data_IF_170731643048
#
_entry.id   IF_170731643048
#
_cell.length_a   1.000
_cell.length_b   1.000
_cell.length_c   1.000
_cell.angle_alpha   90.00
_cell.angle_beta   90.00
_cell.angle_gamma   90.00
#
_symmetry.space_group_name_H-M   'P 1'
#
loop_
_entity.id
_entity.type
_entity.pdbx_description
1 polymer ?
#
# COMPACT_ATOMS: atom_id res chain seq x y z
N UNK A 1 -12.66 6.86 5.83
CA UNK A 1 -12.14 5.29 6.54
C UNK A 1 -12.63 6.09 7.65
N UNK A 2 -11.56 7.18 8.43
CA UNK A 2 -11.47 7.31 9.93
C UNK A 2 -12.83 6.80 10.67
N UNK A 3 -14.00 8.00 10.43
CA UNK A 3 -15.46 8.34 10.94
C UNK A 3 -15.82 6.51 10.83
N UNK A 4 -15.54 5.70 10.19
CA UNK A 4 -16.25 4.33 9.64
C UNK A 4 -15.53 3.38 11.17
N UNK A 5 -14.35 3.78 10.88
CA UNK A 5 -13.54 2.67 12.25
C UNK A 5 -13.67 3.09 13.48
N UNK A 6 -14.26 4.99 13.34
CA UNK A 6 -14.89 4.89 14.72
C UNK A 6 -16.13 4.34 15.31
N UNK A 7 -16.68 4.66 14.20
CA UNK A 7 -17.69 3.75 14.63
C UNK A 7 -18.20 2.59 14.70
N UNK A 8 -16.92 1.63 13.96
CA UNK A 8 -17.00 0.40 14.58
C UNK A 8 -16.66 -0.04 15.35
N UNK A 9 -15.39 0.52 16.08
CA UNK A 9 -14.93 0.71 17.10
C UNK A 9 -15.72 0.66 18.82
N UNK A 10 -16.85 1.99 18.39
CA UNK A 10 -17.63 2.27 19.21
C UNK A 10 -18.88 1.16 19.38
N UNK A 11 -19.42 0.78 18.26
CA UNK A 11 -20.27 -0.35 18.10
C UNK A 11 -19.93 -1.72 19.12
N UNK A 12 -18.70 -1.68 18.96
CA UNK A 12 -17.99 -3.18 19.56
C UNK A 12 -18.10 -2.65 21.16
N UNK A 13 -18.09 -1.29 21.61
CA UNK A 13 -17.68 -1.52 23.02
C UNK A 13 -16.24 -0.84 23.45
N UNK A 14 -15.21 -1.01 22.15
CA UNK A 14 -14.01 -0.80 22.07
C UNK A 14 -13.70 0.49 22.41
N UNK A 15 -12.50 1.02 23.71
CA UNK A 15 -12.24 2.51 24.36
C UNK A 15 -10.55 2.09 24.07
N UNK A 16 -9.72 3.59 23.49
CA UNK A 16 -8.86 3.68 23.32
C UNK A 16 -7.91 2.90 22.65
N UNK A 17 -8.09 1.54 21.94
CA UNK A 17 -7.66 0.76 21.36
C UNK A 17 -7.13 1.10 20.25
N UNK A 18 -7.37 2.41 19.62
CA UNK A 18 -6.90 3.18 18.25
C UNK A 18 -7.15 4.28 18.36
N UNK A 19 -5.70 4.99 17.80
CA UNK A 19 -5.81 6.33 17.92
C UNK A 19 -5.84 6.75 16.14
N UNK A 20 -6.41 7.97 16.17
CA UNK A 20 -6.73 8.35 15.01
C UNK A 20 -6.12 9.84 14.47
N UNK A 21 -5.76 10.14 13.18
CA UNK A 21 -4.82 11.17 12.71
C UNK A 21 -5.05 11.28 11.37
N UNK A 22 -5.44 12.53 11.20
CA UNK A 22 -5.33 13.03 9.85
C UNK A 22 -3.64 13.90 9.60
N UNK A 23 -3.21 13.18 9.01
CA UNK A 23 -2.06 14.04 8.65
C UNK A 23 -1.89 13.50 6.52
N UNK A 24 -0.90 14.75 5.88
CA UNK A 24 -0.47 14.32 4.87
C UNK A 24 0.99 13.71 4.72
N UNK A 25 0.92 12.03 4.40
CA UNK A 25 1.88 11.78 4.16
C UNK A 25 2.96 11.38 3.23
N UNK A 26 2.86 12.60 2.44
CA UNK A 26 4.31 13.18 1.41
C UNK A 26 5.00 14.14 2.61
N UNK A 27 4.26 14.71 3.38
CA UNK A 27 5.77 15.39 4.47
C UNK A 27 5.74 14.58 5.51
N UNK A 28 6.32 15.09 6.66
CA UNK A 28 6.85 15.04 7.21
C UNK A 28 5.32 14.43 8.64
N UNK A 29 5.06 13.24 9.21
CA UNK A 29 4.11 12.93 9.84
C UNK A 29 4.22 13.80 11.24
N UNK A 30 5.21 14.06 11.51
CA UNK A 30 5.52 13.90 13.23
C UNK A 30 5.48 15.54 13.48
N UNK A 31 5.38 16.06 12.46
CA UNK A 31 5.37 17.75 12.54
C UNK A 31 3.84 18.29 12.43
N UNK A 32 3.00 17.04 11.99
CA UNK A 32 1.52 17.63 11.67
C UNK A 32 0.57 16.74 12.76
N UNK A 33 0.98 15.29 13.01
CA UNK A 33 0.60 14.91 14.50
C UNK A 33 1.25 14.26 15.29
N UNK A 34 0.83 14.18 16.72
CA UNK A 34 1.44 13.38 18.27
C UNK A 34 1.45 12.15 17.93
N UNK A 35 2.62 11.83 17.40
CA UNK A 35 2.40 9.87 17.09
C UNK A 35 3.41 9.51 18.44
N UNK A 36 3.16 8.40 18.73
CA UNK A 36 4.37 7.40 19.46
C UNK A 36 5.97 7.72 18.92
N UNK A 37 7.11 7.77 19.79
CA UNK A 37 8.37 7.92 19.10
C UNK A 37 8.45 6.69 18.02
N UNK A 38 8.59 5.68 18.18
CA UNK A 38 8.29 4.26 17.52
C UNK A 38 7.94 2.72 17.52
N UNK A 39 7.23 2.74 16.44
CA UNK A 39 6.39 1.24 16.54
C UNK A 39 7.03 0.37 15.95
N UNK A 40 7.09 -1.18 16.76
CA UNK A 40 7.58 -2.04 16.18
C UNK A 40 6.78 -2.89 14.82
N UNK A 41 5.45 -2.31 14.19
CA UNK A 41 5.42 -2.37 13.49
C UNK A 41 5.18 -1.30 12.49
N UNK A 42 5.20 -0.75 11.22
CA UNK A 42 4.87 0.51 10.22
C UNK A 42 3.72 -0.11 8.73
N UNK A 43 2.41 -0.03 8.91
CA UNK A 43 1.94 -0.54 7.66
C UNK A 43 1.42 0.89 6.59
N UNK A 44 1.85 0.34 5.66
CA UNK A 44 1.13 1.34 4.34
C UNK A 44 0.67 0.33 2.82
N UNK A 45 -0.72 0.31 3.42
CA UNK A 45 -1.62 -0.17 2.67
C UNK A 45 -2.27 0.46 1.50
N UNK A 46 -1.84 0.79 0.14
CA UNK A 46 -2.07 1.24 -0.80
C UNK A 46 -1.99 3.27 -0.57
N UNK A 47 -0.48 2.80 0.20
CA UNK A 47 -0.47 4.31 0.86
C UNK A 47 0.69 5.20 -0.04
N UNK A 48 1.55 4.41 -1.01
CA UNK A 48 2.67 4.52 -1.61
C UNK A 48 2.09 4.77 -3.10
N UNK A 49 1.23 4.39 -3.73
CA UNK A 49 -0.14 4.52 -4.79
C UNK A 49 0.02 5.86 -5.17
N UNK A 50 -0.42 6.62 -3.94
CA UNK A 50 -0.63 8.24 -4.47
C UNK A 50 0.66 9.34 -3.98
N UNK A 51 1.73 8.92 -4.11
CA UNK A 51 2.76 9.48 -4.35
C UNK A 51 3.01 10.22 -6.22
N UNK A 52 2.99 11.65 -6.24
CA UNK A 52 3.18 11.76 -7.66
C UNK A 52 4.24 12.27 -8.09
N UNK A 53 5.52 11.94 -7.30
CA UNK A 53 6.90 12.44 -7.78
C UNK A 53 7.74 11.50 -6.78
N UNK A 54 8.75 11.40 -7.10
CA UNK A 54 9.99 10.11 -6.48
C UNK A 54 10.48 10.69 -5.30
N UNK A 55 10.17 12.21 -5.32
CA UNK A 55 10.30 13.01 -3.83
C UNK A 55 9.37 12.60 -2.77
N UNK A 56 7.94 12.79 -3.35
CA UNK A 56 6.98 12.21 -2.36
C UNK A 56 7.30 11.03 -2.15
N UNK A 57 7.50 10.25 -2.88
CA UNK A 57 7.43 8.07 -2.44
C UNK A 57 8.69 8.81 -1.61
N UNK A 58 9.85 9.23 -1.38
CA UNK A 58 10.79 9.18 -0.74
C UNK A 58 10.63 9.85 0.82
N UNK A 59 9.74 10.36 0.74
CA UNK A 59 9.19 11.42 2.15
C UNK A 59 8.20 10.68 2.73
N UNK A 60 7.55 9.76 2.04
CA UNK A 60 6.42 8.58 2.93
C UNK A 60 7.41 7.34 2.92
N UNK A 61 8.74 6.77 2.65
CA UNK A 61 9.61 6.04 3.06
C UNK A 61 9.90 6.41 4.13
N UNK A 62 10.71 8.14 4.36
CA UNK A 62 10.96 8.56 5.57
C UNK A 62 10.46 8.49 6.74
N UNK A 63 9.05 8.57 6.60
CA UNK A 63 7.59 8.74 7.70
C UNK A 63 8.35 7.46 8.11
N UNK A 64 8.01 6.55 7.32
CA UNK A 64 7.95 4.58 7.21
C UNK A 64 9.59 4.43 8.38
N UNK A 65 10.28 4.58 8.01
CA UNK A 65 11.73 4.42 8.54
C UNK A 65 11.98 5.36 10.00
N UNK A 66 11.68 6.51 9.84
CA UNK A 66 11.61 7.17 11.02
C UNK A 66 10.72 6.62 12.29
N UNK A 67 9.60 6.15 12.05
CA UNK A 67 8.64 5.44 12.69
C UNK A 67 8.67 3.87 13.37
N UNK A 68 9.73 3.74 12.83
CA UNK A 68 10.36 2.14 13.07
C UNK A 68 11.18 2.10 14.10
N UNK A 69 11.47 0.80 15.09
CA UNK A 69 12.33 0.96 15.84
C UNK A 69 12.99 0.11 14.95
N UNK A 70 14.52 0.04 15.50
CA UNK A 70 15.67 -0.87 14.89
C UNK A 70 15.02 -2.35 15.14
N UNK A 71 15.05 -3.09 13.93
CA UNK A 71 14.80 -4.31 13.73
C UNK A 71 13.33 -4.57 13.89
N UNK A 72 12.77 -3.25 14.07
CA UNK A 72 11.16 -3.46 13.45
C UNK A 72 10.73 -3.89 11.85
N UNK A 73 9.61 -4.39 11.80
CA UNK A 73 8.95 -4.47 10.55
C UNK A 73 7.97 -3.46 9.61
N UNK A 74 8.50 -3.06 8.45
CA UNK A 74 7.62 -2.63 7.49
C UNK A 74 6.75 -3.68 6.67
N UNK A 75 5.70 -3.50 6.69
CA UNK A 75 4.49 -4.54 5.79
C UNK A 75 3.81 -3.12 4.88
N UNK A 76 3.46 -3.49 3.41
CA UNK A 76 3.00 -2.33 2.21
C UNK A 76 2.44 -3.03 1.93
N UNK A 77 1.63 -3.04 1.43
CA UNK A 77 0.35 -3.44 0.18
C UNK A 77 0.96 -2.10 -1.25
N UNK A 78 1.40 -2.50 -2.58
CA UNK A 78 0.93 -1.55 -3.08
C UNK A 78 0.81 -2.57 -4.92
N UNK A 79 0.68 -1.62 -5.56
CA UNK A 79 0.49 -2.41 -7.00
C UNK A 79 2.06 -2.67 -7.85
N UNK A 80 1.99 -3.38 -8.90
CA UNK A 80 3.02 -4.04 -9.44
C UNK A 80 2.11 -4.11 -10.63
N UNK A 81 1.53 -5.13 -11.47
CA UNK A 81 1.22 -5.22 -12.96
C UNK A 81 -0.62 -4.28 -12.91
N UNK A 82 0.16 -2.99 -13.37
CA UNK A 82 -0.92 -1.85 -13.83
C UNK A 82 -1.43 -2.44 -14.64
N UNK A 83 -1.31 -3.19 -16.03
CA UNK A 83 -1.79 -3.62 -17.20
C UNK A 83 -1.91 -5.09 -16.97
N UNK A 84 -2.20 -5.69 -16.17
CA UNK A 84 -2.44 -6.83 -16.09
C UNK A 84 -4.42 -7.39 -16.85
N UNK A 85 -4.28 -8.58 -17.91
CA UNK A 85 -5.68 -8.32 -18.26
C UNK A 85 -6.57 -8.38 -17.64
N UNK A 86 -7.03 -8.95 -16.35
CA UNK A 86 -8.09 -8.98 -15.94
C UNK A 86 -8.25 -7.98 -15.01
N UNK A 87 -7.28 -6.73 -14.91
CA UNK A 87 -7.77 -5.12 -14.79
C UNK A 87 -8.44 -4.76 -15.50
N UNK A 88 -8.58 -4.85 -16.82
CA UNK A 88 -9.76 -4.66 -18.09
C UNK A 88 -10.86 -4.92 -17.66
N UNK A 89 -11.66 -5.69 -17.01
CA UNK A 89 -12.71 -6.37 -16.86
C UNK A 89 -13.07 -6.79 -15.23
N UNK A 90 -12.52 -6.72 -14.22
CA UNK A 90 -13.23 -6.15 -12.75
C UNK A 90 -12.44 -7.34 -12.18
N UNK A 91 -12.44 -8.48 -12.55
CA UNK A 91 -12.16 -9.95 -11.77
C UNK A 91 -12.30 -10.32 -10.95
N UNK A 92 -11.09 -9.05 -9.82
CA UNK A 92 -11.38 -8.73 -8.42
C UNK A 92 -11.26 -7.23 -8.30
N UNK A 93 -12.92 -7.07 -8.58
CA UNK A 93 -13.41 -5.95 -8.12
C UNK A 93 -12.52 -4.30 -8.34
N UNK A 94 -12.36 -4.58 -8.95
CA UNK A 94 -11.09 -2.97 -9.62
C UNK A 94 -11.14 -2.92 -11.10
N UNK A 95 -10.83 -2.10 -11.45
CA UNK A 95 -10.33 -1.48 -13.51
C UNK A 95 -9.50 -0.62 -13.14
N UNK A 96 -8.42 -0.85 -13.93
CA UNK A 96 -7.66 0.16 -13.99
C UNK A 96 -7.71 0.81 -15.53
N UNK A 97 -7.93 1.95 -15.74
CA UNK A 97 -7.93 2.89 -16.97
C UNK A 97 -7.07 3.89 -17.16
N UNK A 98 -7.17 4.41 -18.41
CA UNK A 98 -5.60 5.87 -18.45
C UNK A 98 -4.58 5.92 -18.24
N UNK A 99 -3.90 4.56 -18.19
CA UNK A 99 -2.60 4.84 -17.26
C UNK A 99 -1.52 5.15 -18.79
N UNK A 100 -1.19 6.11 -18.35
CA UNK A 100 -0.02 7.44 -18.62
C UNK A 100 1.39 6.91 -17.99
N UNK A 101 2.25 7.26 -18.58
CA UNK A 101 3.30 7.56 -17.86
C UNK A 101 3.82 8.94 -17.52
N UNK A 102 4.31 9.12 -15.95
CA UNK A 102 4.65 10.12 -15.61
C UNK A 102 6.30 10.00 -15.22
N UNK A 103 7.02 11.85 -14.52
CA UNK A 103 8.62 11.39 -14.37
C UNK A 103 8.62 9.90 -13.26
N UNK A 104 9.10 9.07 -13.66
CA UNK A 104 9.73 7.73 -12.73
C UNK A 104 8.46 6.88 -12.07
N UNK A 105 7.41 7.11 -12.83
CA UNK A 105 6.29 6.45 -12.50
C UNK A 105 5.29 5.88 -13.69
N UNK A 106 4.02 5.34 -13.26
CA UNK A 106 2.82 5.62 -13.73
C UNK A 106 1.52 6.13 -12.87
N UNK A 107 0.62 6.88 -13.63
CA UNK A 107 -0.83 7.27 -13.16
C UNK A 107 -1.85 6.70 -14.05
N UNK A 108 -2.78 6.48 -13.49
CA UNK A 108 -4.15 6.26 -13.73
C UNK A 108 -5.09 5.63 -12.86
N UNK A 109 -6.78 5.53 -13.80
CA UNK A 109 -7.68 6.06 -12.78
C UNK A 109 -8.10 4.16 -12.14
N UNK A 110 -8.64 4.06 -11.12
CA UNK A 110 -9.03 3.24 -10.41
C UNK A 110 -10.61 2.82 -10.22
N UNK A 111 -10.92 2.29 -11.05
CA UNK A 111 -12.57 2.46 -10.67
C UNK A 111 -12.84 0.94 -10.09
N UNK A 112 -13.56 1.11 -8.84
CA UNK A 112 -14.31 0.04 -8.06
C UNK A 112 -15.51 -0.40 -8.64
N UNK A 113 -15.95 -1.70 -8.69
CA UNK A 113 -16.74 -2.08 -8.84
C UNK A 113 -17.55 -2.28 -7.86
N UNK A 114 -18.19 -1.58 -7.30
CA UNK A 114 -19.47 -1.41 -6.11
C UNK A 114 -20.64 -0.93 -6.52
N UNK A 115 -21.81 -1.11 -5.57
CA UNK A 115 -22.65 -0.27 -6.07
C UNK A 115 -22.99 0.87 -4.15
N UNK A 116 -23.00 1.94 -4.54
CA UNK A 116 -22.81 2.79 -5.71
C UNK A 116 -21.38 2.90 -6.50
N UNK A 117 -21.29 2.66 -7.74
CA UNK A 117 -19.49 2.54 -8.28
C UNK A 117 -18.86 4.01 -7.91
N UNK A 118 -17.73 4.02 -7.86
CA UNK A 118 -16.83 4.92 -7.41
C UNK A 118 -15.72 4.67 -8.38
N UNK A 119 -14.82 6.05 -8.43
CA UNK A 119 -13.43 6.16 -8.87
C UNK A 119 -12.38 7.14 -8.59
N UNK A 120 -10.77 6.89 -8.50
CA UNK A 120 -10.03 7.74 -7.85
C UNK A 120 -8.88 7.19 -8.80
N UNK A 121 -7.72 8.47 -8.69
CA UNK A 121 -6.86 8.69 -9.31
C UNK A 121 -5.32 8.19 -8.14
N UNK A 122 -4.65 6.88 -9.07
CA UNK A 122 -3.66 6.37 -8.54
C UNK A 122 -2.05 6.86 -8.97
N UNK A 123 -1.17 5.88 -8.59
CA UNK A 123 -0.09 6.20 -8.99
C UNK A 123 0.60 5.14 -8.97
N UNK A 124 1.82 5.13 -9.87
CA UNK A 124 2.71 3.85 -8.68
C UNK A 124 4.41 4.19 -9.92
N UNK A 125 5.04 4.24 -9.24
CA UNK A 125 6.27 4.97 -8.92
C UNK A 125 7.33 3.52 -9.53
N UNK A 126 8.35 3.67 -10.46
CA UNK A 126 9.04 2.93 -10.82
C UNK A 126 10.02 2.10 -9.39
N UNK A 127 10.25 3.10 -8.27
CA UNK A 127 11.01 1.89 -7.11
C UNK A 127 9.84 0.69 -6.30
N UNK A 128 8.42 1.29 -6.45
CA UNK A 128 7.70 0.26 -5.63
C UNK A 128 6.90 -0.80 -6.70
N UNK A 129 6.37 -0.05 -7.93
CA UNK A 129 5.72 -1.22 -9.18
C UNK A 129 6.52 -2.28 -9.73
N UNK A 130 7.87 -2.03 -9.82
CA UNK A 130 9.14 -3.26 -10.55
C UNK A 130 9.95 -3.85 -9.35
N UNK A 131 9.06 -3.58 -8.26
CA UNK A 131 10.40 -4.11 -6.86
C UNK A 131 11.79 -4.08 -6.51
N UNK A 132 12.25 -2.93 -7.44
CA UNK A 132 13.72 -2.49 -7.41
C UNK A 132 14.20 -1.91 -5.61
N UNK A 133 12.72 -1.51 -4.87
CA UNK A 133 13.01 -0.88 -4.11
C UNK A 133 13.97 -0.03 -3.59
N UNK A 134 14.49 0.61 -4.19
CA UNK A 134 16.10 1.27 -4.10
C UNK A 134 15.83 2.56 -2.83
N UNK A 135 14.47 3.24 -2.99
CA UNK A 135 14.57 3.95 -2.04
C UNK A 135 14.35 3.38 -0.84
N UNK A 136 13.85 2.55 -0.30
CA UNK A 136 13.54 1.79 0.99
C UNK A 136 14.79 1.23 1.53
N UNK A 137 15.94 0.72 0.64
CA UNK A 137 17.23 0.01 0.74
C UNK A 137 17.96 1.29 1.14
N UNK A 138 18.16 2.14 0.36
CA UNK A 138 19.04 3.79 1.09
C UNK A 138 18.57 4.35 2.19
N UNK A 139 17.21 3.92 2.59
CA UNK A 139 16.77 4.37 3.98
C UNK A 139 17.11 3.57 4.90
N UNK A 140 17.50 2.38 4.76
CA UNK A 140 18.03 1.18 5.31
C UNK A 140 16.94 0.44 5.85
N UNK A 141 15.81 0.17 4.94
CA UNK A 141 15.02 -1.06 5.09
C UNK A 141 16.16 -2.57 3.96
N UNK A 142 15.53 -3.43 4.83
CA UNK A 142 16.34 -4.72 4.67
C UNK A 142 15.56 -5.84 4.60
N UNK A 143 15.64 -6.62 4.18
CA UNK A 143 14.99 -8.00 4.15
C UNK A 143 14.48 -8.24 3.20
N UNK A 144 13.82 -7.50 2.40
CA UNK A 144 12.72 -6.78 1.59
C UNK A 144 12.25 -8.15 0.28
N UNK A 145 11.19 -8.86 0.81
CA UNK A 145 10.57 -9.58 0.33
C UNK A 145 8.97 -9.52 -0.11
N UNK A 146 8.18 -9.99 -1.30
CA UNK A 146 7.05 -10.39 -1.01
C UNK A 146 6.31 -11.46 -0.80
N UNK A 147 5.80 -11.44 -0.16
CA UNK A 147 4.67 -12.28 0.87
C UNK A 147 4.29 -13.17 -0.07
N UNK A 148 4.25 -14.77 -0.25
CA UNK A 148 3.72 -15.59 -1.39
C UNK A 148 2.05 -15.39 -0.84
N UNK A 149 1.85 -15.31 -1.93
CA UNK A 149 -0.03 -15.09 -2.26
C UNK A 149 -0.46 -16.60 -2.09
N UNK A 150 0.30 -17.27 -3.03
CA UNK A 150 -0.07 -18.99 -3.38
C UNK A 150 -0.12 -19.42 -1.99
N UNK A 151 0.56 -19.04 -0.68
CA UNK A 151 0.68 -19.71 0.41
C UNK A 151 -0.97 -19.12 1.71
N UNK A 152 -1.80 -18.43 1.36
CA UNK A 152 -2.57 -17.67 1.61
C UNK A 152 -4.15 -19.10 1.69
N UNK A 153 -4.81 -18.94 2.67
CA UNK A 153 -5.78 -19.99 2.73
C UNK A 153 -6.68 -19.83 1.74
N UNK A 154 -6.72 -18.58 1.20
CA UNK A 154 -7.75 -17.93 0.62
C UNK A 154 -7.33 -18.74 -1.35
N UNK A 155 -6.35 -18.38 -1.21
CA UNK A 155 -6.23 -18.84 -2.57
C UNK A 155 -5.92 -20.24 -2.88
N UNK A 156 -5.60 -20.95 -1.79
CA UNK A 156 -5.43 -22.71 -1.78
C UNK A 156 -6.80 -23.24 -1.57
N UNK A 157 -7.85 -22.48 -0.73
CA UNK A 157 -9.18 -22.69 -1.15
C UNK A 157 -9.90 -22.76 -2.68
N UNK A 158 -9.00 -22.23 -3.67
CA UNK A 158 -10.09 -21.65 -4.41
C UNK A 158 -8.67 -21.21 -5.60
N UNK A 159 -7.80 -21.90 -5.74
CA UNK A 159 -6.46 -21.61 -6.79
C UNK A 159 -6.81 -21.36 -8.34
N UNK A 160 -8.67 -22.04 -8.83
CA UNK A 160 -8.64 -21.99 -10.22
C UNK A 160 -9.50 -20.49 -10.41
N UNK A 161 -10.00 -20.00 -9.65
CA UNK A 161 -10.24 -17.84 -9.18
C UNK A 161 -9.44 -17.00 -8.91
N UNK A 162 -8.21 -17.55 -8.37
CA UNK A 162 -7.18 -17.06 -8.42
C UNK A 162 -5.66 -17.15 -9.30
N UNK A 163 -6.12 -17.91 -10.53
CA UNK A 163 -5.11 -17.90 -11.21
C UNK A 163 -4.71 -16.94 -12.37
N UNK A 164 -5.39 -16.03 -12.75
CA UNK A 164 -4.91 -14.74 -13.47
C UNK A 164 -3.88 -13.91 -12.27
N UNK A 165 -4.74 -13.91 -10.69
CA UNK A 165 -3.72 -12.85 -9.99
C UNK A 165 -2.58 -13.41 -9.65
N UNK A 166 -2.22 -14.83 -9.90
CA UNK A 166 -0.69 -15.46 -9.72
C UNK A 166 -0.13 -15.31 -10.44
N UNK A 167 -0.49 -15.47 -12.27
CA UNK A 167 0.22 -15.37 -13.12
C UNK A 167 1.06 -13.61 -12.85
N UNK A 168 -0.05 -12.91 -12.97
CA UNK A 168 0.33 -11.64 -13.03
C UNK A 168 -0.48 -10.68 -12.35
N UNK A 169 0.46 -10.85 -10.25
CA UNK A 169 0.08 -9.79 -10.10
C UNK A 169 -0.59 -8.57 -9.94
N UNK A 170 -1.86 -7.65 -9.71
CA UNK A 170 -1.48 -6.14 -9.95
C UNK A 170 -1.06 -5.61 -8.60
N UNK A 171 -1.43 -6.41 -7.29
CA UNK A 171 -0.57 -5.56 -6.22
C UNK A 171 0.24 -6.91 -5.32
N UNK A 172 1.20 -6.38 -4.60
CA UNK A 172 2.10 -7.01 -3.66
C UNK A 172 1.70 -6.94 -2.67
N UNK A 173 2.19 -7.75 -1.50
CA UNK A 173 2.64 -7.46 -0.52
C UNK A 173 3.55 -7.71 0.02
N UNK A 174 4.80 -6.23 0.34
CA UNK A 174 5.94 -6.51 0.68
C UNK A 174 6.24 -6.16 2.48
N UNK A 175 7.23 -7.16 2.82
CA UNK A 175 7.78 -6.98 4.01
C UNK A 175 9.46 -6.78 4.06
N UNK A 176 9.30 -6.15 5.12
CA UNK A 176 11.07 -5.58 5.04
C UNK A 176 11.59 -5.27 6.48
N UNK A 177 12.02 -4.99 6.88
CA UNK A 177 12.88 -4.72 8.63
C UNK A 177 13.79 -3.36 7.70
N UNK A 178 13.87 -2.72 9.43
CA UNK A 178 15.02 -1.20 9.38
C UNK A 178 16.15 -1.92 10.33
N UNK A 179 16.75 -1.52 9.59
CA UNK A 179 18.26 -2.24 9.93
C UNK A 179 18.59 -1.17 11.03
#
# INVERSE_FOLDING_TARGET
MMKAGEEIEQSLGRKDRIRWFEADVTKPVAEQVKLEERYDIVMANWVFDHATSVSELRSMYENVVKSLKPGGKFIGVRSKSIRANYMSYGKYGVTFTDVTEIPGGLRYQVNCVTEPPFSFEATSMESTFSLSDYIGKELGLVEIHVAPAEETELVKNDREFWEDYLKDPNFVVVVAKKA
#
